data_IF_760886630286
#
_entry.id   IF_760886630286
#
_cell.length_a   1.000
_cell.length_b   1.000
_cell.length_c   1.000
_cell.angle_alpha   90.00
_cell.angle_beta   90.00
_cell.angle_gamma   90.00
#
_symmetry.space_group_name_H-M   'P 1'
#
loop_
_entity.id
_entity.type
_entity.pdbx_description
1 polymer ?
#
# COMPACT_ATOMS: atom_id res chain seq x y z
N UNK A 1 4.76 3.85 4.08
CA UNK A 1 5.00 3.49 5.13
C UNK A 1 3.04 3.01 5.27
N UNK A 2 2.41 4.28 5.25
CA UNK A 2 0.91 4.05 5.36
C UNK A 2 0.04 2.76 4.50
N UNK A 3 0.35 2.97 3.06
CA UNK A 3 0.22 1.82 1.91
C UNK A 3 0.81 0.19 2.70
N UNK A 4 1.93 -0.03 3.35
CA UNK A 4 1.87 -0.85 3.92
C UNK A 4 1.34 -1.50 4.73
N UNK A 5 1.11 -0.41 5.83
CA UNK A 5 0.42 -0.66 7.07
C UNK A 5 -0.93 -1.33 6.70
N UNK A 6 -1.65 -0.43 5.66
CA UNK A 6 -2.77 -1.07 5.38
C UNK A 6 -3.12 -2.20 4.50
N UNK A 7 -1.54 -2.41 3.43
CA UNK A 7 -1.73 -3.82 3.22
C UNK A 7 -1.68 -5.26 3.77
N UNK A 8 -0.33 -5.00 4.53
CA UNK A 8 -0.01 -5.82 5.43
C UNK A 8 -1.63 -6.42 6.75
N UNK A 9 -1.89 -5.06 7.35
CA UNK A 9 -2.88 -5.41 8.08
C UNK A 9 -4.18 -5.90 7.35
N UNK A 10 -4.67 -6.10 6.31
CA UNK A 10 -5.09 -6.32 5.25
C UNK A 10 -5.06 -7.88 4.97
N UNK A 11 -3.97 -8.64 4.95
CA UNK A 11 -3.19 -9.53 5.10
C UNK A 11 -3.70 -10.55 6.36
N UNK A 12 -3.27 -9.80 7.47
CA UNK A 12 -3.77 -10.42 9.16
C UNK A 12 -5.11 -11.13 8.76
N UNK A 13 -6.34 -10.66 8.10
CA UNK A 13 -7.59 -10.88 8.41
C UNK A 13 -7.80 -12.46 7.53
N UNK A 14 -7.57 -12.51 6.36
CA UNK A 14 -7.31 -13.58 5.39
C UNK A 14 -6.92 -15.13 5.78
N UNK A 15 -5.63 -14.65 6.57
CA UNK A 15 -4.48 -15.52 7.05
C UNK A 15 -4.48 -15.92 8.27
N UNK A 16 -5.22 -16.97 8.79
CA UNK A 16 -5.34 -17.46 9.91
C UNK A 16 -3.99 -18.34 10.78
N UNK A 17 -3.01 -18.48 10.37
CA UNK A 17 -1.68 -19.21 10.38
C UNK A 17 -1.23 -18.90 11.18
N UNK A 18 -0.22 -18.90 12.09
CA UNK A 18 0.87 -18.01 13.03
C UNK A 18 1.96 -17.73 12.14
N UNK A 19 2.49 -18.20 11.24
CA UNK A 19 3.45 -17.70 10.00
C UNK A 19 3.11 -16.70 9.54
N UNK A 20 1.84 -16.81 9.19
CA UNK A 20 1.63 -15.11 7.99
C UNK A 20 1.42 -14.25 9.33
N UNK A 21 0.49 -14.65 10.60
CA UNK A 21 0.77 -13.68 11.54
C UNK A 21 1.74 -12.89 11.79
N UNK A 22 2.88 -13.83 12.17
CA UNK A 22 4.23 -13.29 12.56
C UNK A 22 5.08 -12.43 11.52
N UNK A 23 4.35 -12.53 9.88
CA UNK A 23 5.09 -12.29 8.87
C UNK A 23 4.36 -10.64 8.91
N UNK A 24 3.29 -10.45 8.51
CA UNK A 24 2.20 -9.45 8.50
C UNK A 24 1.96 -8.78 9.84
N UNK A 25 2.57 -9.23 11.12
CA UNK A 25 2.38 -8.56 12.06
C UNK A 25 3.76 -7.68 12.18
N UNK A 26 4.52 -8.35 11.91
CA UNK A 26 6.87 -7.47 11.84
C UNK A 26 5.94 -6.27 11.06
N UNK A 27 5.78 -6.34 9.30
CA UNK A 27 5.58 -5.78 8.85
C UNK A 27 4.40 -4.38 9.22
N UNK A 28 3.49 -4.64 9.78
CA UNK A 28 2.70 -3.80 10.36
C UNK A 28 3.23 -3.07 11.18
N UNK A 29 3.65 -3.83 12.79
CA UNK A 29 4.30 -2.76 13.61
C UNK A 29 5.81 -2.18 13.30
N UNK A 30 6.52 -2.75 11.88
CA UNK A 30 7.21 -2.12 11.53
C UNK A 30 7.21 -0.38 10.86
N UNK A 31 6.31 -0.64 10.03
CA UNK A 31 5.50 0.57 9.07
C UNK A 31 4.69 1.63 10.33
N UNK A 32 4.13 1.02 11.40
CA UNK A 32 3.37 2.04 12.31
C UNK A 32 4.49 2.67 13.26
N UNK A 33 5.74 1.60 13.52
CA UNK A 33 6.68 2.64 14.45
C UNK A 33 7.81 3.34 13.47
N UNK A 34 7.86 2.64 11.93
CA UNK A 34 8.77 3.68 11.34
C UNK A 34 8.00 4.79 10.97
N UNK A 35 6.87 5.33 10.49
CA UNK A 35 5.75 6.07 10.52
C UNK A 35 5.82 7.44 11.84
N UNK A 36 5.95 6.72 13.33
CA UNK A 36 6.06 7.29 14.28
C UNK A 36 7.17 8.18 14.64
N UNK A 37 8.44 7.29 14.27
CA UNK A 37 9.82 7.88 14.15
C UNK A 37 10.06 8.96 13.39
N UNK A 38 9.49 8.57 11.67
CA UNK A 38 9.74 9.70 10.95
C UNK A 38 9.23 10.69 11.06
N UNK A 39 7.85 10.82 12.01
CA UNK A 39 7.16 12.01 12.16
C UNK A 39 7.59 12.70 13.05
N UNK A 40 8.12 11.86 14.33
CA UNK A 40 9.08 12.63 15.50
C UNK A 40 10.35 13.59 14.78
N UNK A 41 10.81 12.68 14.02
CA UNK A 41 12.34 13.39 13.31
C UNK A 41 11.56 14.71 12.78
N UNK A 42 10.91 14.81 11.96
CA UNK A 42 10.20 15.66 11.20
C UNK A 42 9.82 16.94 11.83
N UNK A 43 8.86 16.61 12.84
CA UNK A 43 8.81 17.43 13.81
C UNK A 43 10.06 18.51 14.38
N UNK A 44 10.76 18.03 15.04
CA UNK A 44 12.00 18.38 15.74
C UNK A 44 12.69 18.91 14.59
N UNK A 45 13.04 18.78 13.19
CA UNK A 45 13.48 19.31 12.01
C UNK A 45 13.18 20.48 11.18
N UNK A 46 11.43 20.64 11.53
CA UNK A 46 11.06 21.41 10.79
C UNK A 46 10.03 22.30 11.68
N UNK A 47 10.17 22.17 13.32
CA UNK A 47 8.82 22.81 13.82
C UNK A 47 7.74 23.24 13.60
N UNK A 48 7.22 24.70 13.34
CA UNK A 48 6.10 25.27 13.50
C UNK A 48 5.37 24.43 11.61
N UNK A 49 6.62 24.96 10.62
CA UNK A 49 6.14 24.26 9.84
C UNK A 49 5.38 22.82 9.17
N UNK A 50 5.94 22.05 10.00
CA UNK A 50 5.20 20.79 10.44
C UNK A 50 3.69 20.46 10.58
N UNK A 51 3.51 21.20 11.60
CA UNK A 51 2.57 21.70 11.88
C UNK A 51 1.32 21.42 11.00
N UNK A 52 1.61 22.79 9.91
CA UNK A 52 1.08 23.11 8.58
C UNK A 52 1.06 22.16 7.57
N UNK A 53 2.24 21.43 7.60
CA UNK A 53 2.21 20.58 6.49
C UNK A 53 1.64 18.94 6.78
N UNK A 54 1.36 18.70 8.70
CA UNK A 54 0.75 17.96 8.73
C UNK A 54 -0.95 18.01 8.92
N UNK A 55 -1.53 19.13 9.01
CA UNK A 55 -2.70 19.44 8.82
C UNK A 55 -3.46 19.82 7.24
N UNK A 56 -2.88 19.95 6.09
CA UNK A 56 -2.97 19.75 4.69
C UNK A 56 -3.90 18.50 4.39
N UNK A 57 -4.89 19.39 3.43
CA UNK A 57 -6.12 18.57 3.79
C UNK A 57 -6.26 17.29 2.25
N UNK A 58 -5.56 16.34 2.57
CA UNK A 58 -6.02 15.28 1.21
C UNK A 58 -7.58 15.41 0.81
N UNK A 59 -6.77 16.10 -0.19
CA UNK A 59 -8.54 15.55 -1.36
C UNK A 59 -8.38 14.95 -2.53
N UNK A 60 -8.97 13.68 -2.43
CA UNK A 60 -9.19 12.55 -3.67
C UNK A 60 -9.97 13.01 -4.82
N UNK A 61 -9.28 13.31 -5.98
CA UNK A 61 -9.91 14.54 -6.83
C UNK A 61 -9.94 13.30 -8.20
N UNK A 62 -11.08 13.01 -8.66
CA UNK A 62 -11.30 12.24 -9.51
C UNK A 62 -10.56 13.32 -10.64
N UNK A 63 -9.82 12.92 -11.29
CA UNK A 63 -8.99 13.54 -12.80
C UNK A 63 -8.98 12.36 -14.13
N UNK A 64 -9.02 13.02 -15.08
CA UNK A 64 -9.00 12.32 -16.21
C UNK A 64 -7.87 11.57 -16.61
N UNK A 65 -6.31 11.75 -15.72
CA UNK A 65 -5.15 11.05 -15.62
C UNK A 65 -5.49 10.58 -14.57
N UNK A 66 -5.84 10.88 -13.57
CA UNK A 66 -6.47 9.77 -12.53
C UNK A 66 -7.18 8.06 -13.20
N UNK A 67 -8.03 8.47 -14.05
CA UNK A 67 -8.84 7.79 -14.45
C UNK A 67 -7.96 6.84 -15.23
N UNK A 68 -7.31 7.39 -16.25
CA UNK A 68 -6.36 7.03 -17.21
C UNK A 68 -5.49 6.07 -16.34
N UNK A 69 -4.54 6.10 -15.49
CA UNK A 69 -3.76 5.24 -14.43
C UNK A 69 -4.29 4.22 -14.23
N UNK A 70 -6.09 4.09 -13.46
CA UNK A 70 -6.42 3.59 -13.44
C UNK A 70 -6.91 2.33 -13.95
N UNK A 71 -7.31 2.86 -15.38
CA UNK A 71 -7.36 1.89 -16.73
C UNK A 71 -6.58 1.37 -16.98
N UNK A 72 -5.36 2.10 -17.21
CA UNK A 72 -3.96 1.32 -17.60
C UNK A 72 -3.69 -0.07 -16.47
N UNK A 73 -3.96 0.40 -15.08
CA UNK A 73 -3.80 -1.11 -14.28
C UNK A 73 -4.53 -1.68 -14.24
N UNK A 74 -5.83 -1.72 -14.56
CA UNK A 74 -6.84 -2.57 -15.22
C UNK A 74 -6.22 -3.37 -16.43
N UNK A 75 -6.06 -2.69 -17.48
CA UNK A 75 -5.44 -2.90 -18.65
C UNK A 75 -4.45 -4.24 -18.55
N UNK A 76 -3.21 -3.54 -17.81
CA UNK A 76 -2.21 -4.23 -17.28
C UNK A 76 -2.53 -5.52 -16.99
N UNK A 77 -3.29 -5.67 -15.77
CA UNK A 77 -3.03 -6.72 -15.02
C UNK A 77 -4.79 -7.72 -15.92
N UNK A 78 -4.93 -7.40 -16.75
CA UNK A 78 -6.08 -8.18 -17.22
C UNK A 78 -5.15 -8.90 -18.26
N UNK A 79 -4.34 -8.07 -19.33
CA UNK A 79 -3.08 -8.58 -19.88
C UNK A 79 -2.30 -9.44 -19.46
N UNK A 80 -1.75 -9.22 -17.81
CA UNK A 80 -1.17 -10.48 -17.54
C UNK A 80 -1.58 -11.53 -17.23
N UNK A 81 -3.35 -11.57 -16.43
CA UNK A 81 -4.06 -13.01 -16.17
C UNK A 81 -4.05 -13.27 -17.96
N UNK A 82 -4.10 -13.12 -18.81
CA UNK A 82 -4.28 -13.70 -20.23
C UNK A 82 -2.63 -14.11 -20.71
N UNK A 83 -1.49 -13.46 -20.56
CA UNK A 83 -0.75 -14.28 -21.22
C UNK A 83 0.14 -14.74 -19.75
N UNK A 84 -0.67 -15.55 -18.71
CA UNK A 84 -0.01 -15.78 -17.51
C UNK A 84 0.08 -17.45 -18.35
N UNK A 85 -0.78 -18.02 -18.58
CA UNK A 85 -0.72 -19.41 -19.42
C UNK A 85 0.15 -19.41 -20.40
N UNK A 86 0.12 -18.58 -21.54
CA UNK A 86 1.16 -18.70 -22.39
C UNK A 86 2.44 -18.65 -22.09
N UNK A 87 2.47 -17.79 -21.31
CA UNK A 87 4.25 -17.32 -20.88
C UNK A 87 4.26 -18.28 -19.64
N UNK A 88 3.61 -18.47 -18.54
CA UNK A 88 4.28 -19.37 -17.12
C UNK A 88 3.89 -20.93 -17.11
N UNK A 89 2.45 -21.42 -18.08
CA UNK A 89 2.11 -22.69 -18.56
C UNK A 89 1.11 -22.99 -17.64
N UNK A 90 0.68 -22.47 -16.89
CA UNK A 90 -0.55 -22.86 -15.30
C UNK A 90 -1.62 -21.61 -15.35
N UNK A 91 -3.07 -22.42 -15.54
CA UNK A 91 -4.31 -21.03 -15.56
C UNK A 91 -4.07 -20.55 -14.31
N UNK A 92 -4.42 -19.04 -14.48
CA UNK A 92 -4.68 -18.42 -13.36
C UNK A 92 -6.24 -18.61 -12.64
N UNK A 93 -7.24 -19.45 -13.88
CA UNK A 93 -8.47 -19.36 -13.46
C UNK A 93 -8.26 -20.53 -12.84
N UNK A 94 -9.62 -21.11 -11.87
CA UNK A 94 -9.60 -21.95 -11.32
C UNK A 94 -9.77 -23.18 -11.62
#
# INVERSE_FOLDING_TARGET
LAAIALWAGAHLLPNGDLAHVILFGTFLGFALLGMKMIDRRKRRQLGTAWARLAHTPRRVEITPGGLVRVAAGLALWWGLMLLHGPVIGFSPWP
#
